data_IF_157793646674
#
_entry.id   IF_157793646674
#
_cell.length_a   1.000
_cell.length_b   1.000
_cell.length_c   1.000
_cell.angle_alpha   90.00
_cell.angle_beta   90.00
_cell.angle_gamma   90.00
#
_symmetry.space_group_name_H-M   'P 1'
#
loop_
_entity.id
_entity.type
_entity.pdbx_description
1 polymer ?
#
# COMPACT_ATOMS: atom_id res chain seq x y z
N UNK A 1 -5.34 26.37 -36.58
CA UNK A 1 -4.81 25.52 -37.69
C UNK A 1 -3.42 24.90 -36.09
N UNK A 2 -2.03 26.12 -36.29
CA UNK A 2 -0.91 25.40 -35.12
C UNK A 2 -1.10 25.79 -34.40
N UNK A 3 -1.67 26.62 -33.63
CA UNK A 3 -2.23 27.02 -31.64
C UNK A 3 -3.10 25.54 -31.40
N UNK A 4 -4.15 25.25 -32.27
CA UNK A 4 -5.20 24.19 -31.56
C UNK A 4 -4.00 22.96 -31.74
N UNK A 5 -3.31 22.54 -32.49
CA UNK A 5 -2.33 21.54 -32.33
C UNK A 5 -1.51 21.47 -31.17
N UNK A 6 -1.00 22.84 -30.48
CA UNK A 6 0.20 23.19 -29.60
C UNK A 6 -0.95 23.21 -28.24
N UNK A 7 -2.11 22.55 -28.24
CA UNK A 7 -2.45 22.80 -26.97
C UNK A 7 -2.96 21.36 -27.03
N UNK A 8 -3.23 20.56 -28.14
CA UNK A 8 -3.73 19.00 -27.95
C UNK A 8 -2.90 18.02 -27.76
N UNK A 9 -1.89 17.81 -28.40
CA UNK A 9 -0.66 17.32 -28.07
C UNK A 9 -0.53 17.06 -26.35
N UNK A 10 -0.09 18.10 -25.87
CA UNK A 10 0.24 18.18 -24.13
C UNK A 10 -0.90 17.51 -23.24
N UNK A 11 -1.97 17.98 -24.10
CA UNK A 11 -3.35 17.52 -23.26
C UNK A 11 -3.38 16.04 -23.56
N UNK A 12 -3.40 15.45 -24.85
CA UNK A 12 -3.30 13.94 -24.72
C UNK A 12 -2.22 13.37 -24.17
N UNK A 13 -0.82 13.69 -23.56
CA UNK A 13 0.18 13.44 -23.27
C UNK A 13 -0.53 13.41 -21.40
N UNK A 14 -0.92 14.25 -20.92
CA UNK A 14 -1.22 13.83 -19.93
C UNK A 14 -2.14 13.50 -19.29
N UNK A 15 -3.37 13.25 -20.31
CA UNK A 15 -4.15 12.33 -20.10
C UNK A 15 -3.75 10.89 -20.02
N UNK A 16 -2.77 9.92 -21.16
CA UNK A 16 -2.12 9.33 -21.34
C UNK A 16 -1.10 8.79 -19.71
N UNK A 17 -0.98 9.98 -19.52
CA UNK A 17 -0.28 9.97 -18.18
C UNK A 17 -1.14 9.59 -16.58
N UNK A 18 -2.00 10.39 -17.01
CA UNK A 18 -3.04 10.22 -15.69
C UNK A 18 -3.91 8.82 -15.95
N UNK A 19 -3.83 8.29 -16.93
CA UNK A 19 -4.31 7.03 -17.03
C UNK A 19 -3.27 5.94 -16.14
N UNK A 20 -2.08 5.93 -16.83
CA UNK A 20 -1.09 5.10 -16.29
C UNK A 20 -1.19 5.65 -14.59
N UNK A 21 -0.45 6.46 -14.62
CA UNK A 21 -1.02 6.81 -12.74
C UNK A 21 -1.70 6.58 -12.10
N UNK A 22 -2.77 6.70 -12.54
CA UNK A 22 -3.88 6.12 -11.89
C UNK A 22 -3.68 4.99 -11.67
N UNK A 23 -3.17 3.68 -12.25
CA UNK A 23 -2.88 2.21 -12.59
C UNK A 23 -1.85 1.96 -11.68
N UNK A 24 -0.99 2.78 -11.31
CA UNK A 24 -0.12 2.89 -10.36
C UNK A 24 -0.44 3.08 -8.64
N UNK A 25 -1.07 4.09 -8.68
CA UNK A 25 -1.77 4.10 -7.49
C UNK A 25 -2.59 3.45 -6.87
N UNK A 26 -3.43 2.72 -7.51
CA UNK A 26 -4.26 1.29 -7.61
C UNK A 26 -3.35 0.25 -7.27
N UNK A 27 -2.60 -0.18 -8.01
CA UNK A 27 -1.43 -1.13 -7.49
C UNK A 27 -0.67 -0.79 -6.66
N UNK A 28 -0.04 0.48 -5.71
CA UNK A 28 0.29 0.58 -4.88
C UNK A 28 -0.69 0.79 -3.40
N UNK A 29 -1.56 0.83 -3.56
CA UNK A 29 -3.32 1.12 -2.54
C UNK A 29 -3.36 -0.43 -2.42
N UNK A 30 -3.10 -1.63 -3.45
CA UNK A 30 -3.71 -2.80 -3.88
C UNK A 30 -2.40 -3.20 -2.77
N UNK A 31 -0.87 -3.26 -3.24
CA UNK A 31 0.35 -3.52 -2.46
C UNK A 31 -0.02 -3.32 -0.86
N UNK A 32 -0.14 -2.26 -0.30
CA UNK A 32 -0.05 -1.77 0.99
C UNK A 32 -1.29 -2.51 1.42
N UNK A 33 -2.44 -2.54 0.95
CA UNK A 33 -3.87 -4.29 2.05
C UNK A 33 -3.47 -5.11 1.75
N UNK A 34 -2.60 -5.95 0.81
CA UNK A 34 -2.09 -7.36 1.02
C UNK A 34 -0.78 -7.12 2.14
N UNK A 35 -0.16 -6.11 2.44
CA UNK A 35 0.74 -5.79 3.30
C UNK A 35 0.28 -6.03 4.75
N UNK A 36 -0.88 -5.42 4.57
CA UNK A 36 -1.57 -5.06 6.02
C UNK A 36 -2.09 -6.77 6.12
N UNK A 37 -2.84 -7.32 5.57
CA UNK A 37 -3.21 -8.78 5.71
C UNK A 37 -2.36 -9.66 6.16
N UNK A 38 -1.05 -9.62 5.72
CA UNK A 38 0.44 -10.72 5.94
C UNK A 38 0.71 -10.21 6.84
N UNK A 39 0.82 -9.13 7.43
CA UNK A 39 0.65 -8.43 9.18
C UNK A 39 0.05 -8.77 9.89
N UNK A 40 -1.20 -8.68 9.49
CA UNK A 40 -2.35 -8.80 10.54
C UNK A 40 -2.32 -11.00 10.66
N UNK A 41 -1.91 -11.52 9.35
CA UNK A 41 -2.27 -13.28 9.50
C UNK A 41 -1.24 -13.49 10.51
N UNK A 42 -0.14 -13.40 10.16
CA UNK A 42 1.07 -13.29 11.02
C UNK A 42 1.27 -13.10 12.57
N UNK A 43 0.56 -11.79 12.72
CA UNK A 43 0.62 -11.58 14.38
C UNK A 43 -0.98 -11.80 15.01
N UNK A 44 -2.07 -12.42 14.43
CA UNK A 44 -3.14 -13.52 14.95
C UNK A 44 -2.80 -14.69 15.09
N UNK A 45 -1.75 -15.28 14.23
CA UNK A 45 -0.93 -16.34 14.88
C UNK A 45 -1.19 -17.00 16.43
N UNK A 46 -1.46 -17.76 16.59
CA UNK A 46 -0.88 -19.04 18.09
C UNK A 46 0.33 -18.59 18.38
N UNK A 47 0.61 -17.95 19.21
CA UNK A 47 2.11 -17.28 20.13
C UNK A 47 2.79 -17.03 18.97
N UNK A 48 2.33 -16.59 17.98
CA UNK A 48 2.87 -14.93 17.01
C UNK A 48 4.02 -14.78 18.04
N UNK A 49 5.40 -14.24 17.63
CA UNK A 49 6.19 -13.66 18.25
C UNK A 49 6.10 -12.34 18.27
N UNK A 50 6.53 -11.50 19.10
CA UNK A 50 6.42 -9.89 19.51
C UNK A 50 6.99 -9.52 17.53
N UNK A 51 6.47 -8.56 17.12
CA UNK A 51 7.19 -8.02 15.50
C UNK A 51 7.04 -8.93 14.19
N UNK A 52 6.45 -10.58 15.06
CA UNK A 52 5.89 -11.25 13.50
C UNK A 52 5.28 -10.18 12.56
N UNK A 53 3.97 -9.55 12.58
CA UNK A 53 3.03 -9.05 11.99
C UNK A 53 4.01 -7.84 11.43
N UNK A 54 4.99 -7.20 11.77
CA UNK A 54 5.81 -5.94 10.93
C UNK A 54 6.66 -6.50 10.23
N UNK A 55 7.62 -7.80 10.77
CA UNK A 55 8.16 -8.80 9.74
C UNK A 55 7.81 -9.14 8.53
N UNK A 56 6.61 -9.55 8.23
CA UNK A 56 5.86 -10.33 7.58
C UNK A 56 5.49 -9.09 6.35
N UNK A 57 4.89 -8.45 6.58
CA UNK A 57 4.78 -6.81 5.84
C UNK A 57 5.99 -6.36 5.43
N UNK A 58 7.34 -6.59 5.99
CA UNK A 58 8.28 -5.62 5.54
C UNK A 58 8.93 -6.45 4.55
N UNK A 59 8.95 -8.39 4.52
CA UNK A 59 9.33 -8.82 3.74
C UNK A 59 8.43 -8.77 2.69
N UNK A 60 7.02 -9.04 2.88
CA UNK A 60 6.34 -8.80 1.77
C UNK A 60 6.61 -7.11 0.88
N UNK A 61 6.90 -6.26 1.14
CA UNK A 61 6.88 -5.14 0.67
C UNK A 61 8.56 -5.12 0.21
N UNK A 62 9.51 -5.92 0.86
CA UNK A 62 10.47 -6.05 0.08
C UNK A 62 10.56 -6.89 -0.97
N UNK A 63 9.77 -7.45 -1.18
CA UNK A 63 9.50 -8.71 -2.44
C UNK A 63 8.48 -7.81 -3.71
N UNK A 64 8.10 -6.67 -3.63
CA UNK A 64 7.15 -5.79 -4.29
C UNK A 64 8.12 -4.97 -4.64
N UNK A 65 10.00 -4.59 -4.80
CA UNK A 65 10.61 -4.14 -5.38
C UNK A 65 10.44 -2.80 -5.10
N UNK A 66 9.98 -2.35 -4.14
CA UNK A 66 9.73 -0.59 -3.94
C UNK A 66 9.03 -0.19 -4.74
N UNK A 67 7.70 -1.12 -4.99
CA UNK A 67 6.38 -0.13 -5.61
C UNK A 67 5.74 0.79 -4.56
N UNK A 68 6.01 0.38 -3.39
CA UNK A 68 5.89 1.66 -2.52
C UNK A 68 7.11 2.14 -1.37
N UNK A 69 7.53 3.93 -2.01
CA UNK A 69 8.65 4.23 -1.24
C UNK A 69 8.09 4.71 0.32
N UNK A 70 9.01 5.07 0.98
CA UNK A 70 9.21 5.34 2.46
C UNK A 70 8.02 4.59 3.04
N UNK A 71 7.64 3.73 3.37
CA UNK A 71 6.34 2.49 3.21
C UNK A 71 6.89 2.18 4.65
N UNK A 72 5.61 3.25 5.34
CA UNK A 72 5.37 2.42 7.24
C UNK A 72 4.32 1.47 7.30
N UNK A 73 5.27 0.31 8.61
CA UNK A 73 4.09 -0.83 8.99
C UNK A 73 3.77 -0.14 10.48
N UNK A 74 2.97 -0.22 10.78
CA UNK A 74 2.15 0.08 12.42
C UNK A 74 1.08 -1.33 12.60
N UNK A 75 1.77 -1.84 13.82
CA UNK A 75 0.99 -3.07 14.26
C UNK A 75 0.06 -2.96 15.43
N UNK A 76 -0.90 -2.84 15.80
CA UNK A 76 -1.03 -3.02 17.17
C UNK A 76 -1.89 -4.16 17.38
N UNK A 77 -2.10 -5.10 18.40
CA UNK A 77 -2.39 -5.93 19.16
C UNK A 77 -2.68 -5.61 20.71
N UNK A 78 -4.17 -5.91 21.02
CA UNK A 78 -4.47 -5.67 21.80
C UNK A 78 -4.84 -6.57 23.09
N UNK A 79 -4.57 -8.06 22.37
CA UNK A 79 -4.83 -9.20 22.62
C UNK A 79 -6.23 -10.01 22.27
N UNK A 80 -7.23 -9.26 21.72
CA UNK A 80 -8.46 -9.63 20.99
C UNK A 80 -8.78 -9.20 19.48
N UNK A 81 -8.18 -7.74 19.30
CA UNK A 81 -8.12 -7.64 18.08
C UNK A 81 -6.57 -6.94 17.41
N UNK A 82 -6.40 -7.17 16.22
CA UNK A 82 -4.86 -7.02 15.69
C UNK A 82 -5.73 -5.87 14.70
N UNK A 83 -4.47 -4.30 14.74
CA UNK A 83 -5.36 -3.88 13.61
C UNK A 83 -3.72 -3.92 13.27
N UNK A 84 -3.58 -3.15 11.80
CA UNK A 84 -2.69 -3.24 10.92
C UNK A 84 -2.82 -1.83 9.69
N UNK A 85 -1.60 -0.93 10.11
CA UNK A 85 -2.02 -0.18 8.69
C UNK A 85 -0.80 0.19 8.65
N UNK A 86 -0.70 0.53 7.03
CA UNK A 86 0.34 0.21 6.08
C UNK A 86 0.05 1.75 5.36
N UNK A 87 1.23 2.44 5.34
CA UNK A 87 1.35 3.46 4.46
C UNK A 87 2.60 3.72 3.91
N UNK A 88 2.57 4.96 2.36
CA UNK A 88 3.54 4.85 2.16
C UNK A 88 3.13 5.68 0.45
N UNK A 89 4.09 6.08 -0.27
CA UNK A 89 4.27 6.92 -1.19
C UNK A 89 4.50 5.96 -2.57
N UNK A 90 3.18 6.25 -3.76
CA UNK A 90 3.49 5.77 -4.93
C UNK A 90 4.71 6.30 -5.54
N UNK A 91 5.18 5.40 -6.75
CA UNK A 91 6.08 6.16 -7.59
C UNK A 91 5.19 7.41 -8.83
N UNK A 92 5.82 8.77 -8.94
CA UNK A 92 5.10 9.37 -9.46
C UNK A 92 5.92 9.95 -10.70
N UNK A 93 4.61 9.73 -12.37
CA UNK A 93 5.19 10.58 -12.97
C UNK A 93 5.02 11.43 -14.18
N UNK A 94 3.89 11.65 -13.29
CA UNK A 94 3.28 12.99 -13.60
C UNK A 94 3.76 14.62 -12.64
N UNK A 95 4.21 15.33 -13.15
CA UNK A 95 4.40 16.67 -12.87
C UNK A 95 3.53 17.16 -11.75
N UNK A 96 3.62 17.75 -10.63
CA UNK A 96 2.42 18.25 -9.83
C UNK A 96 2.09 17.08 -8.74
N UNK A 97 1.48 16.12 -8.91
CA UNK A 97 1.14 14.68 -8.27
C UNK A 97 1.59 14.21 -7.06
N UNK A 98 1.46 14.29 -5.71
CA UNK A 98 1.91 13.06 -4.74
C UNK A 98 0.48 12.10 -4.47
N UNK A 99 1.28 10.82 -4.92
CA UNK A 99 0.32 9.74 -4.70
C UNK A 99 0.79 9.26 -3.07
N UNK A 100 0.18 9.38 -1.75
CA UNK A 100 0.04 8.67 -0.94
C UNK A 100 -0.81 7.97 -0.68
N UNK A 101 -0.50 6.83 0.27
CA UNK A 101 -1.58 5.47 -0.18
C UNK A 101 -1.38 4.97 1.88
N UNK A 102 -2.88 5.13 1.82
CA UNK A 102 -2.68 4.43 3.69
C UNK A 102 -3.47 3.56 3.37
N UNK A 103 -3.51 2.28 4.11
CA UNK A 103 -4.44 1.31 3.68
C UNK A 103 -4.47 0.34 5.50
N UNK A 104 -5.72 0.52 6.53
CA UNK A 104 -5.58 0.01 7.36
C UNK A 104 -6.95 -1.72 7.36
N UNK A 105 -6.16 -2.44 7.85
CA UNK A 105 -6.93 -3.78 7.68
C UNK A 105 -6.97 -4.07 9.34
N UNK A 106 -8.16 -4.73 10.02
CA UNK A 106 -7.92 -5.11 11.55
C UNK A 106 -9.02 -6.39 11.20
N UNK A 107 -9.03 -7.03 12.59
CA UNK A 107 -9.46 -8.40 13.13
C UNK A 107 -9.77 -8.85 14.05
N UNK A 108 -10.13 -9.62 14.48
CA UNK A 108 -10.34 -10.81 16.23
C UNK A 108 -8.88 -11.55 16.06
N UNK A 109 -8.21 -11.60 17.04
CA UNK A 109 -7.41 -12.75 17.42
C UNK A 109 -7.77 -14.51 17.54
N UNK A 110 -7.46 -15.13 17.24
CA UNK A 110 -8.13 -16.27 17.41
C UNK A 110 -7.95 -16.78 18.56
N UNK A 111 -8.94 -17.66 19.09
CA UNK A 111 -8.67 -18.22 20.45
C UNK A 111 -8.84 -19.21 20.44
N UNK A 112 -8.23 -20.28 20.97
CA UNK A 112 -8.57 -21.64 20.72
C UNK A 112 -9.39 -22.26 22.11
N UNK A 113 -10.65 -22.71 21.91
CA UNK A 113 -11.75 -23.44 22.86
C UNK A 113 -11.88 -24.92 22.77
N UNK A 114 -11.50 -25.29 24.27
CA UNK A 114 -11.30 -26.39 23.67
C UNK A 114 -12.64 -27.55 23.45
#
# INVERSE_FOLDING_TARGET
>A
MALELSMVVPLAFLMLFALIQGGVYFHGRSVAHHAAQQALDAQRAYNAAPGAGQTAARDFLARMGGSLSGAQVQVEDDGNQVSVEVQGSVINLVPGWDGHVDQRVQAPKEKFRP
#
